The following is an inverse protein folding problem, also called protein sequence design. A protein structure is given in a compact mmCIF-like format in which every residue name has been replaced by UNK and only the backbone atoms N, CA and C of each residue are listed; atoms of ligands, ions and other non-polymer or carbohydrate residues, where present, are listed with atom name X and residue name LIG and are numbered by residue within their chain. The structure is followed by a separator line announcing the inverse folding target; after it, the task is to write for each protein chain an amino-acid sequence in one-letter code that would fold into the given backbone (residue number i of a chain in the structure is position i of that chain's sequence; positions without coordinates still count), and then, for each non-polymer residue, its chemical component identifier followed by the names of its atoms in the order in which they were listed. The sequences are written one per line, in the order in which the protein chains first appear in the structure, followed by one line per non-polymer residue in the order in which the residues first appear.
data_IF_363460013669
#
_entry.id   IF_363460013669
#
_cell.length_a   1.000
_cell.length_b   1.000
_cell.length_c   1.000
_cell.angle_alpha   90.00
_cell.angle_beta   90.00
_cell.angle_gamma   90.00
#
_symmetry.space_group_name_H-M   'P 1'
#
loop_
_entity.id
_entity.type
_entity.pdbx_description
1 polymer ?
#
# COMPACT_ATOMS: atom_id res chain seq x y z
N UNK A 1 -20.96 45.19 36.21
CA UNK A 1 -20.08 44.41 35.98
C UNK A 1 -20.43 42.55 36.07
N UNK A 2 -21.26 42.16 35.37
CA UNK A 2 -20.25 41.27 33.57
C UNK A 2 -20.04 39.97 35.57
N UNK A 3 -20.82 38.87 34.99
CA UNK A 3 -20.20 37.59 34.58
C UNK A 3 -21.46 36.90 34.15
N UNK A 4 -21.05 36.52 32.74
CA UNK A 4 -21.60 35.23 32.08
C UNK A 4 -21.10 34.17 32.09
N UNK A 5 -22.04 32.93 32.53
CA UNK A 5 -20.94 31.47 32.82
C UNK A 5 -21.55 31.47 31.32
N UNK A 6 -20.55 31.25 30.59
CA UNK A 6 -20.22 30.12 29.54
C UNK A 6 -20.31 28.69 29.62
N UNK A 7 -21.55 27.74 29.45
CA UNK A 7 -21.31 26.79 29.19
C UNK A 7 -20.65 26.11 28.08
N UNK A 8 -19.78 25.56 28.43
CA UNK A 8 -18.95 25.20 27.05
C UNK A 8 -19.99 23.41 26.93
N UNK A 9 -20.00 23.72 25.52
CA UNK A 9 -20.90 22.48 24.64
C UNK A 9 -19.58 21.14 25.22
N UNK A 10 -20.04 20.13 25.12
CA UNK A 10 -18.92 19.09 24.94
C UNK A 10 -19.01 18.59 23.16
N UNK A 11 -17.40 18.50 22.91
CA UNK A 11 -17.23 18.42 21.87
C UNK A 11 -17.61 16.77 21.34
N UNK A 12 -18.04 16.89 19.95
CA UNK A 12 -18.58 15.77 19.32
C UNK A 12 -17.55 14.39 19.53
N UNK A 13 -18.37 13.66 19.88
CA UNK A 13 -17.54 12.03 19.74
C UNK A 13 -17.58 12.07 18.08
N UNK A 14 -16.26 11.84 17.80
CA UNK A 14 -16.17 10.96 16.44
C UNK A 14 -16.30 9.31 16.62
N UNK A 15 -16.86 8.98 15.89
CA UNK A 15 -16.95 7.36 15.65
C UNK A 15 -16.00 6.51 15.97
N UNK A 16 -15.84 5.80 17.27
CA UNK A 16 -14.74 4.66 17.24
C UNK A 16 -14.46 4.11 16.81
N UNK A 17 -13.92 2.97 16.34
CA UNK A 17 -13.61 1.84 15.62
C UNK A 17 -14.24 1.10 16.59
N UNK A 18 -15.02 0.46 17.38
CA UNK A 18 -15.01 -0.35 18.27
C UNK A 18 -14.42 -1.87 18.10
N UNK A 19 -14.49 -3.34 18.74
CA UNK A 19 -14.02 -4.00 18.54
C UNK A 19 -14.78 -5.25 17.90
N UNK A 20 -16.47 -4.63 17.76
CA UNK A 20 -17.06 -5.16 17.06
C UNK A 20 -17.21 -5.13 15.29
N UNK A 21 -16.25 -3.68 15.10
CA UNK A 21 -16.38 -3.91 13.47
C UNK A 21 -14.76 -4.85 13.02
N UNK A 22 -14.16 -5.13 13.90
CA UNK A 22 -12.91 -6.09 13.66
C UNK A 22 -13.26 -7.30 13.47
N UNK A 23 -14.23 -7.58 14.20
CA UNK A 23 -14.92 -9.09 14.10
C UNK A 23 -16.17 -9.39 12.83
N UNK A 24 -16.55 -7.75 12.56
CA UNK A 24 -17.56 -7.89 11.36
C UNK A 24 -16.46 -8.43 9.88
N UNK A 25 -15.15 -7.96 10.62
CA UNK A 25 -13.89 -8.94 9.25
C UNK A 25 -14.15 -10.17 9.10
N UNK A 26 -14.21 -10.97 10.75
CA UNK A 26 -14.28 -12.25 10.50
C UNK A 26 -15.33 -12.91 9.46
N UNK A 27 -16.76 -12.55 9.50
CA UNK A 27 -17.89 -12.70 8.39
C UNK A 27 -17.54 -12.45 7.18
N UNK A 28 -16.74 -11.98 6.59
CA UNK A 28 -16.07 -11.84 4.66
C UNK A 28 -15.00 -12.90 4.34
N UNK A 29 -14.50 -13.44 5.60
CA UNK A 29 -13.47 -14.62 4.73
C UNK A 29 -13.44 -16.00 5.14
N UNK A 30 -15.16 -16.28 4.30
CA UNK A 30 -15.48 -17.75 3.92
C UNK A 30 -14.41 -18.63 3.26
N UNK A 31 -13.80 -17.65 2.30
CA UNK A 31 -12.66 -17.90 1.63
C UNK A 31 -11.10 -18.06 2.14
N UNK A 32 -10.82 -19.32 3.07
CA UNK A 32 -9.63 -19.87 3.33
C UNK A 32 -8.18 -19.57 2.89
N UNK A 33 -8.09 -18.15 3.40
CA UNK A 33 -7.06 -17.87 3.52
C UNK A 33 -6.91 -17.50 4.98
N UNK A 34 -6.09 -18.15 5.50
CA UNK A 34 -5.63 -18.02 7.26
C UNK A 34 -4.94 -16.63 7.35
N UNK A 35 -5.62 -15.60 8.16
CA UNK A 35 -4.80 -14.58 8.88
C UNK A 35 -3.26 -14.81 8.99
N UNK A 36 -2.89 -16.11 9.41
CA UNK A 36 -1.53 -16.44 9.64
C UNK A 36 -0.55 -16.30 8.68
N UNK A 37 -1.00 -16.11 7.61
CA UNK A 37 0.10 -15.99 6.01
C UNK A 37 0.22 -14.58 5.75
N UNK A 38 -0.22 -13.81 6.66
CA UNK A 38 0.15 -12.45 6.63
C UNK A 38 1.94 -12.44 6.83
N UNK A 39 2.62 -11.78 6.51
CA UNK A 39 4.17 -11.07 6.54
C UNK A 39 4.17 -10.73 7.88
N UNK A 40 5.57 -10.87 8.86
CA UNK A 40 5.45 -9.75 9.74
C UNK A 40 5.72 -8.31 9.77
N UNK A 41 5.76 -7.61 8.89
CA UNK A 41 5.67 -6.62 8.53
C UNK A 41 4.24 -5.82 8.59
N UNK A 42 3.70 -6.34 7.87
CA UNK A 42 1.73 -6.65 7.58
C UNK A 42 1.68 -6.40 8.83
N UNK A 43 1.72 -7.58 9.82
CA UNK A 43 0.90 -7.41 11.05
C UNK A 43 1.45 -7.01 12.27
N UNK A 44 2.97 -6.16 11.63
CA UNK A 44 3.49 -4.72 12.45
C UNK A 44 2.67 -3.81 12.68
N UNK A 45 2.71 -2.84 10.99
CA UNK A 45 1.60 -2.24 10.61
C UNK A 45 0.50 -2.34 11.55
N UNK A 46 -0.30 -3.70 11.32
CA UNK A 46 -1.97 -3.73 11.96
C UNK A 46 -1.41 -3.48 13.63
N UNK A 47 -0.98 -3.96 14.17
CA UNK A 47 -0.54 -3.95 15.61
C UNK A 47 0.17 -2.29 16.30
N UNK A 48 0.37 -1.29 15.36
CA UNK A 48 0.80 0.15 15.09
C UNK A 48 -0.42 0.69 14.57
N UNK A 49 -1.67 -0.01 14.71
CA UNK A 49 -3.00 0.92 14.42
C UNK A 49 -3.85 0.58 15.58
N UNK A 50 -3.30 -0.41 16.37
CA UNK A 50 -4.48 -0.66 17.48
C UNK A 50 -3.93 0.52 18.86
N UNK A 51 -5.42 1.02 18.69
CA UNK A 51 -5.24 2.34 20.04
C UNK A 51 -5.24 2.07 21.30
N UNK A 52 -5.99 0.35 21.58
CA UNK A 52 -6.64 0.31 23.04
C UNK A 52 -5.22 -1.01 23.02
N UNK A 53 -4.33 -0.95 24.07
CA UNK A 53 -3.40 -2.10 25.02
C UNK A 53 -3.91 -3.30 25.03
N UNK A 54 -4.99 -3.21 25.90
CA UNK A 54 -5.76 -4.80 25.78
C UNK A 54 -5.78 -5.60 24.47
N UNK A 55 -6.23 -4.72 23.44
CA UNK A 55 -6.48 -5.54 22.11
C UNK A 55 -5.17 -5.79 21.41
N UNK A 56 -3.90 -5.19 22.07
CA UNK A 56 -2.67 -5.77 21.55
C UNK A 56 -2.37 -7.26 22.42
N UNK A 57 -2.68 -7.12 23.42
CA UNK A 57 -2.36 -8.44 24.58
C UNK A 57 -3.32 -9.12 24.21
N UNK A 58 -4.61 -9.05 24.26
CA UNK A 58 -5.83 -9.98 23.24
C UNK A 58 -4.84 -10.85 21.80
N UNK A 59 -4.58 -9.91 21.17
CA UNK A 59 -3.47 -10.17 19.96
C UNK A 59 -2.79 -11.18 20.15
N UNK A 60 -2.01 -11.04 21.54
CA UNK A 60 -0.89 -11.58 21.85
C UNK A 60 -0.70 -13.15 22.13
N UNK A 61 -1.85 -13.01 22.81
CA UNK A 61 -2.89 -14.37 23.35
C UNK A 61 -3.19 -15.52 22.50
N UNK A 62 -3.10 -15.06 20.90
CA UNK A 62 -3.75 -16.14 19.90
C UNK A 62 -2.93 -16.85 19.40
N UNK A 63 -1.59 -16.61 18.50
CA UNK A 63 -0.98 -17.49 18.06
C UNK A 63 0.82 -17.16 18.91
N UNK A 64 1.83 -18.17 18.60
CA UNK A 64 3.22 -17.66 18.93
C UNK A 64 3.95 -16.70 18.29
N UNK A 65 3.25 -16.58 17.34
CA UNK A 65 3.79 -15.17 16.04
C UNK A 65 3.17 -14.17 16.30
N UNK A 66 2.06 -13.81 16.62
CA UNK A 66 1.72 -12.85 17.08
C UNK A 66 2.10 -12.19 18.41
N UNK A 67 2.32 -13.61 19.74
CA UNK A 67 3.03 -13.05 21.04
C UNK A 67 4.43 -12.70 20.71
N UNK A 68 5.72 -12.97 19.89
CA UNK A 68 6.67 -12.51 19.50
C UNK A 68 6.33 -11.06 19.11
N UNK A 69 5.82 -11.08 18.02
CA UNK A 69 5.44 -9.42 17.47
C UNK A 69 4.84 -8.92 18.74
N UNK A 70 4.44 -9.36 19.80
CA UNK A 70 4.33 -8.28 20.68
C UNK A 70 4.95 -7.46 21.61
N UNK A 71 5.92 -8.36 21.72
CA UNK A 71 6.88 -8.54 22.65
C UNK A 71 8.17 -7.80 22.24
N UNK A 72 8.14 -7.74 20.73
CA UNK A 72 9.20 -6.99 19.60
C UNK A 72 9.07 -5.23 20.36
N UNK A 73 10.50 -4.95 20.90
CA UNK A 73 10.61 -3.45 21.57
C UNK A 73 10.53 -2.37 20.26
N UNK A 74 10.91 -2.43 19.07
CA UNK A 74 10.70 -1.49 18.19
C UNK A 74 8.51 -1.66 17.91
N UNK A 75 8.45 -2.39 18.15
CA UNK A 75 6.15 -2.06 18.30
C UNK A 75 5.79 -0.89 19.49
N UNK A 76 6.64 -1.33 20.32
CA UNK A 76 6.60 -0.57 21.68
C UNK A 76 7.38 0.69 21.85
N UNK A 77 8.16 1.22 20.70
CA UNK A 77 8.82 1.88 20.92
C UNK A 77 8.48 3.44 20.05
N UNK A 78 7.50 2.71 18.78
CA UNK A 78 6.38 3.06 17.82
C UNK A 78 5.21 3.79 18.99
N UNK A 79 4.84 2.94 19.48
CA UNK A 79 3.61 2.96 20.30
C UNK A 79 4.21 4.35 21.72
N UNK A 80 4.84 4.00 21.99
CA UNK A 80 5.34 5.19 23.08
C UNK A 80 5.66 6.57 22.43
N UNK A 81 6.41 6.76 21.06
CA UNK A 81 6.64 7.67 20.33
C UNK A 81 4.89 8.39 19.86
N UNK A 82 4.32 8.03 19.60
CA UNK A 82 3.04 7.91 19.06
C UNK A 82 2.03 8.81 19.71
N UNK A 83 2.09 7.69 21.20
CA UNK A 83 0.77 8.04 22.08
C UNK A 83 1.61 8.82 22.78
N UNK A 84 2.97 9.17 23.58
CA UNK A 84 3.20 9.60 24.44
C UNK A 84 4.79 10.75 24.18
N UNK A 85 4.90 10.41 22.61
CA UNK A 85 5.84 11.24 22.37
C UNK A 85 7.21 11.16 22.88
N UNK A 86 7.74 9.90 23.38
CA UNK A 86 8.91 9.69 24.41
C UNK A 86 9.57 8.05 23.54
N UNK A 87 10.68 8.67 22.95
CA UNK A 87 11.57 8.05 22.44
C UNK A 87 12.65 7.50 22.82
N UNK A 88 12.59 7.61 23.91
CA UNK A 88 14.06 6.87 24.69
C UNK A 88 13.52 6.09 25.98
N UNK A 89 14.85 5.54 26.39
CA UNK A 89 14.03 4.75 28.20
C UNK A 89 15.78 3.87 28.33
N UNK A 90 15.20 3.23 29.71
CA UNK A 90 16.62 2.80 30.19
C UNK A 90 16.24 1.53 30.20
N UNK A 91 15.18 1.03 30.12
CA UNK A 91 14.32 -0.38 30.24
C UNK A 91 13.65 -0.47 28.92
N UNK A 92 13.03 -1.69 29.03
CA UNK A 92 12.04 -1.97 27.70
C UNK A 92 11.27 -0.66 27.14
N UNK A 93 10.68 -0.45 25.94
CA UNK A 93 10.03 0.29 25.97
C UNK A 93 8.73 0.10 26.24
N UNK A 94 8.23 -1.38 26.37
CA UNK A 94 7.25 -2.01 26.53
C UNK A 94 6.65 -1.44 28.44
N UNK A 95 7.96 -1.50 28.84
CA UNK A 95 8.02 -1.42 30.43
C UNK A 95 7.71 0.36 30.40
N UNK A 96 8.48 0.90 29.37
CA UNK A 96 8.00 2.49 29.66
C UNK A 96 6.54 3.10 29.31
N UNK A 97 6.35 1.92 27.75
CA UNK A 97 4.63 2.24 27.83
C UNK A 97 3.54 1.99 28.96
N UNK A 98 3.82 0.93 29.87
CA UNK A 98 3.05 0.56 30.86
C UNK A 98 3.43 1.84 31.95
N UNK A 99 4.53 2.21 31.88
CA UNK A 99 4.68 3.35 32.76
C UNK A 99 4.03 4.71 32.68
N UNK A 100 3.94 4.50 31.43
CA UNK A 100 3.15 6.26 30.63
C UNK A 100 1.96 6.08 31.14
N UNK A 101 1.39 4.69 30.87
CA UNK A 101 -0.50 4.36 30.56
C UNK A 101 -0.53 4.61 32.32
N UNK A 102 0.03 4.03 33.22
CA UNK A 102 -0.20 4.19 34.86
C UNK A 102 -0.04 5.46 35.11
N UNK A 103 1.18 6.29 35.01
CA UNK A 103 0.93 7.62 35.61
C UNK A 103 0.63 8.57 34.48
N UNK A 104 -0.71 9.33 35.26
CA UNK A 104 -1.36 10.39 34.17
C UNK A 104 -0.22 11.62 33.96
N UNK A 105 0.52 11.97 34.59
CA UNK A 105 1.29 13.06 34.77
C UNK A 105 2.21 12.92 33.72
N UNK A 106 2.51 11.48 33.09
CA UNK A 106 3.45 11.16 31.45
C UNK A 106 2.78 11.20 30.32
N UNK A 107 1.87 11.47 30.64
CA UNK A 107 0.26 12.04 29.02
C UNK A 107 0.51 13.76 28.53
N UNK A 108 1.40 14.36 29.23
CA UNK A 108 1.59 15.75 28.72
C UNK A 108 3.04 16.43 28.36
N UNK A 109 3.79 15.44 27.48
CA UNK A 109 4.95 15.50 27.29
C UNK A 109 4.84 16.04 25.84
N UNK A 110 5.12 17.02 25.76
CA UNK A 110 4.81 17.84 24.37
C UNK A 110 5.92 17.41 23.10
N UNK A 111 4.99 16.74 22.33
CA UNK A 111 6.01 16.37 20.72
C UNK A 111 7.23 17.18 20.61
N UNK A 112 7.32 18.48 20.71
CA UNK A 112 8.89 19.11 20.29
C UNK A 112 9.64 19.27 21.34
N UNK A 113 9.38 18.20 22.01
CA UNK A 113 10.65 17.57 22.73
C UNK A 113 11.48 16.37 22.19
N UNK A 114 11.02 15.72 21.61
CA UNK A 114 11.56 14.54 20.56
C UNK A 114 12.25 14.92 19.69
N UNK A 115 13.02 16.01 19.48
CA UNK A 115 14.52 15.98 19.02
C UNK A 115 15.37 16.37 20.11
N UNK A 116 15.28 16.59 21.32
CA UNK A 116 16.69 16.90 22.48
C UNK A 116 17.29 15.29 22.63
N UNK A 117 18.49 15.32 22.54
CA UNK A 117 19.04 14.17 23.21
C UNK A 117 19.23 14.33 24.93
N UNK A 118 19.43 13.23 25.29
CA UNK A 118 19.18 12.85 26.72
C UNK A 118 20.21 13.77 27.54
N UNK A 119 21.19 14.29 26.77
CA UNK A 119 22.09 15.01 28.06
C UNK A 119 21.12 16.39 27.99
N UNK A 120 20.47 16.98 26.98
CA UNK A 120 19.71 18.50 26.80
C UNK A 120 18.40 18.34 28.05
N UNK A 121 17.77 17.29 27.60
CA UNK A 121 16.86 16.45 28.44
C UNK A 121 17.06 16.52 29.94
N UNK A 122 18.13 16.04 30.34
CA UNK A 122 18.53 16.04 32.12
C UNK A 122 18.65 17.41 32.35
N UNK A 123 19.52 17.87 31.80
CA UNK A 123 20.07 19.50 31.92
C UNK A 123 18.63 20.76 32.00
N UNK A 124 17.70 20.53 30.84
CA UNK A 124 16.49 21.46 31.05
C UNK A 124 15.62 20.56 31.96
N UNK A 125 15.75 19.89 32.26
CA UNK A 125 14.22 18.54 32.89
C UNK A 125 13.51 19.73 34.26
N UNK A 126 14.09 20.78 34.75
CA UNK A 126 13.88 21.39 35.85
C UNK A 126 12.37 22.23 35.27
N UNK A 127 13.42 22.81 34.23
CA UNK A 127 12.57 24.31 33.21
C UNK A 127 11.02 23.30 32.55
N UNK A 128 11.41 22.06 32.28
CA UNK A 128 10.40 21.58 31.78
C UNK A 128 8.47 20.79 32.68
N UNK A 129 9.40 20.70 33.91
CA UNK A 129 8.50 20.48 35.01
C UNK A 129 7.71 21.16 35.12
N UNK A 130 8.12 22.72 34.85
CA UNK A 130 7.45 23.98 35.22
C UNK A 130 6.47 24.71 33.92
N UNK A 131 6.97 24.40 33.06
CA UNK A 131 6.32 24.75 31.45
C UNK A 131 5.07 23.71 31.24
N UNK A 132 5.37 22.47 31.79
CA UNK A 132 4.20 21.96 31.29
C UNK A 132 2.90 21.80 32.04
N UNK A 133 3.27 22.17 32.71
CA UNK A 133 1.68 23.01 34.08
C UNK A 133 0.72 23.67 33.28
N UNK A 134 1.10 25.10 32.78
CA UNK A 134 0.49 26.02 32.32
C UNK A 134 -0.31 26.08 31.22
N UNK A 135 0.34 25.51 30.00
CA UNK A 135 -0.69 25.78 28.63
C UNK A 135 -0.20 24.28 27.86
N UNK A 136 -1.03 23.83 26.88
CA UNK A 136 -0.91 23.32 25.51
C UNK A 136 -0.30 24.39 24.89
N UNK A 137 1.21 23.91 24.57
CA UNK A 137 1.83 24.73 23.72
C UNK A 137 1.31 24.78 21.91
N UNK A 138 1.06 26.29 22.06
CA UNK A 138 0.06 26.93 20.95
C UNK A 138 0.75 26.26 19.46
N UNK A 139 1.82 26.29 19.30
CA UNK A 139 2.14 26.17 18.11
C UNK A 139 2.20 23.98 18.15
N UNK A 140 2.16 23.26 19.10
CA UNK A 140 2.09 21.89 18.99
C UNK A 140 0.80 21.47 18.62
N UNK A 141 -0.53 22.66 18.69
CA UNK A 141 -1.90 21.94 18.95
C UNK A 141 -2.54 22.67 17.22
N UNK A 142 -1.60 23.67 16.24
CA UNK A 142 -1.70 23.74 15.08
C UNK A 142 -1.52 22.80 14.22
N UNK A 143 0.17 22.28 14.28
CA UNK A 143 1.48 21.26 13.90
C UNK A 143 0.37 19.99 13.96
N UNK A 144 0.38 19.67 15.24
CA UNK A 144 -0.48 18.06 15.53
C UNK A 144 -1.51 17.77 14.53
N UNK A 145 -2.69 18.93 14.72
CA UNK A 145 -3.50 18.54 14.13
C UNK A 145 -3.36 18.24 12.47
N UNK A 146 -2.79 19.13 12.00
CA UNK A 146 -2.34 19.19 10.48
C UNK A 146 -1.67 17.84 9.92
N UNK A 147 -0.70 17.94 10.73
CA UNK A 147 0.44 16.48 10.56
C UNK A 147 -0.51 14.91 11.00
N UNK A 148 -1.12 15.23 12.56
CA UNK A 148 -1.49 14.16 12.32
C UNK A 148 -3.15 13.36 11.43
N UNK A 149 -4.01 14.48 10.71
CA UNK A 149 -4.79 14.12 9.96
C UNK A 149 -4.43 13.95 8.65
N UNK A 150 -3.13 14.22 8.20
CA UNK A 150 -2.74 13.92 6.93
C UNK A 150 -2.27 13.03 6.93
N UNK A 151 -1.39 12.26 8.49
CA UNK A 151 -1.06 10.99 8.34
C UNK A 151 -1.77 10.07 8.92
N UNK A 152 -2.68 10.21 9.27
CA UNK A 152 -3.82 9.05 9.39
C UNK A 152 -4.83 8.71 8.69
N UNK A 153 -4.92 10.14 7.54
CA UNK A 153 -5.80 9.94 6.25
C UNK A 153 -4.84 8.98 5.46
N UNK A 154 -3.93 9.35 5.03
CA UNK A 154 -2.84 8.78 4.29
C UNK A 154 -2.78 6.85 4.65
N UNK A 155 -2.18 6.54 5.79
CA UNK A 155 -1.98 5.37 6.27
C UNK A 155 -3.54 4.92 6.28
N UNK A 156 -4.19 5.31 6.65
CA UNK A 156 -6.31 4.51 6.42
C UNK A 156 -5.84 4.57 4.88
N UNK A 157 -5.52 5.15 4.20
CA UNK A 157 -5.87 4.99 2.33
C UNK A 157 -4.62 3.40 2.73
N UNK A 158 -3.44 3.90 2.86
CA UNK A 158 -2.49 2.70 2.53
C UNK A 158 -3.19 1.56 3.36
N UNK A 159 -3.23 1.66 4.52
CA UNK A 159 -4.10 0.27 5.48
C UNK A 159 -5.23 -0.25 4.63
N UNK A 160 -6.33 0.78 3.95
CA UNK A 160 -7.25 -0.13 3.28
C UNK A 160 -7.33 -0.37 1.60
N UNK A 161 -5.88 0.06 1.35
CA UNK A 161 -5.53 -0.62 -0.01
C UNK A 161 -4.64 -1.42 0.04
N UNK A 162 -3.79 -1.79 1.57
CA UNK A 162 -3.37 -2.92 1.90
C UNK A 162 -3.90 -4.01 2.21
N UNK A 163 -5.07 -4.02 2.72
CA UNK A 163 -6.04 -4.71 3.40
C UNK A 163 -7.30 -5.15 2.32
N UNK A 164 -7.49 -4.16 1.24
CA UNK A 164 -8.56 -4.99 0.13
C UNK A 164 -7.89 -5.18 -1.21
N UNK A 165 -6.57 -4.68 -1.19
CA UNK A 165 -5.75 -5.30 -2.45
C UNK A 165 -4.69 -5.72 -2.33
N UNK A 166 -4.33 -6.03 -0.96
CA UNK A 166 -3.22 -7.12 -0.86
C UNK A 166 -1.50 -6.94 -1.62
N UNK A 167 -0.73 -5.68 -1.02
CA UNK A 167 0.82 -5.29 -1.04
C UNK A 167 1.52 -6.51 -1.15
N UNK A 168 2.46 -6.54 -2.39
CA UNK A 168 2.94 -7.84 -2.63
C UNK A 168 4.39 -7.49 -2.13
N UNK A 169 4.86 -8.31 -0.64
CA UNK A 169 6.21 -8.25 -0.32
C UNK A 169 7.18 -8.27 -1.55
N UNK A 170 8.13 -7.82 -1.44
CA UNK A 170 9.38 -7.40 -2.55
C UNK A 170 10.26 -9.03 -2.95
N UNK A 171 9.69 -9.82 -2.72
CA UNK A 171 10.03 -11.31 -2.73
C UNK A 171 9.52 -12.65 -2.96
N UNK A 172 8.29 -12.68 -3.37
CA UNK A 172 7.76 -13.71 -3.96
C UNK A 172 7.00 -13.82 -4.93
N UNK A 173 6.88 -14.71 -6.26
CA UNK A 173 5.88 -14.76 -7.54
C UNK A 173 4.72 -15.34 -7.35
N UNK A 174 4.32 -15.72 -6.17
CA UNK A 174 2.79 -15.90 -6.28
C UNK A 174 1.67 -14.68 -6.28
N UNK A 175 0.96 -15.03 -7.53
CA UNK A 175 -0.04 -13.75 -7.69
C UNK A 175 -1.24 -13.99 -6.33
N UNK A 176 -1.18 -13.01 -5.51
CA UNK A 176 -2.15 -12.53 -4.55
C UNK A 176 -3.42 -12.58 -5.17
N UNK A 177 -3.99 -13.88 -4.88
CA UNK A 177 -5.49 -13.82 -5.01
C UNK A 177 -6.33 -12.89 -4.44
N UNK A 178 -6.26 -11.31 -5.10
CA UNK A 178 -7.12 -10.23 -4.75
C UNK A 178 -8.17 -10.44 -4.41
N UNK A 179 -8.55 -9.31 -3.28
CA UNK A 179 -10.28 -9.30 -3.88
C UNK A 179 -10.92 -9.48 -5.05
N UNK A 180 -11.08 -10.83 -5.97
CA UNK A 180 -11.40 -10.37 -7.41
C UNK A 180 -13.19 -10.52 -7.42
N UNK A 181 -13.84 -10.49 -6.31
CA UNK A 181 -14.88 -10.20 -5.65
C UNK A 181 -15.08 -8.91 -6.33
N UNK A 182 -15.85 -8.39 -7.14
CA UNK A 182 -16.03 -7.01 -7.56
C UNK A 182 -16.78 -5.91 -6.78
N UNK A 183 -17.84 -7.04 -5.74
CA UNK A 183 -18.68 -6.92 -4.61
C UNK A 183 -17.64 -5.65 -3.76
N UNK A 184 -16.57 -6.58 -3.60
CA UNK A 184 -15.32 -6.18 -2.27
C UNK A 184 -14.92 -5.06 -2.45
N UNK A 185 -14.29 -4.88 -4.12
CA UNK A 185 -13.87 -3.66 -4.87
C UNK A 185 -14.61 -2.33 -4.51
N UNK A 186 -16.22 -2.94 -4.89
CA UNK A 186 -16.98 -1.75 -4.40
C UNK A 186 -16.82 -1.35 -3.23
N UNK A 187 -17.28 -2.07 -2.14
CA UNK A 187 -17.41 -1.82 -0.88
C UNK A 187 -15.84 -0.91 -0.24
N UNK A 188 -14.72 -1.50 -1.01
CA UNK A 188 -13.58 -0.52 -0.35
C UNK A 188 -13.51 0.52 -1.22
N UNK A 189 -14.39 0.54 -2.68
CA UNK A 189 -14.53 2.14 -2.82
C UNK A 189 -15.03 2.93 -2.32
N UNK A 190 -16.32 2.52 -2.01
CA UNK A 190 -17.02 3.59 -1.03
C UNK A 190 -16.52 3.91 0.60
N UNK A 191 -15.51 3.15 0.89
CA UNK A 191 -15.10 3.46 2.46
C UNK A 191 -13.84 4.17 1.88
N UNK A 192 -13.40 4.17 1.15
CA UNK A 192 -12.62 5.03 0.41
C UNK A 192 -12.77 6.90 0.08
N UNK A 193 -13.81 6.60 -0.19
CA UNK A 193 -14.83 7.68 -0.86
C UNK A 193 -15.09 8.49 0.48
N UNK A 194 -15.47 7.92 1.13
CA UNK A 194 -15.70 8.71 2.90
C UNK A 194 -14.94 8.71 3.13
N UNK A 195 -13.63 8.59 3.18
CA UNK A 195 -12.63 8.56 4.10
C UNK A 195 -11.69 10.09 3.67
N UNK A 196 -11.59 10.00 2.13
CA UNK A 196 -11.05 10.99 1.57
C UNK A 196 -11.98 12.09 1.56
N UNK A 197 -13.64 12.07 1.38
CA UNK A 197 -13.92 13.40 0.72
C UNK A 197 -13.65 14.19 0.95
N UNK A 198 -13.69 15.04 2.61
CA UNK A 198 -13.01 16.20 3.02
C UNK A 198 -11.61 16.48 2.56
N UNK A 199 -10.56 16.00 1.77
CA UNK A 199 -9.57 15.88 1.89
C UNK A 199 -8.79 15.73 0.15
N UNK A 200 -8.22 16.81 -0.05
CA UNK A 200 -8.00 16.88 -1.60
C UNK A 200 -6.62 15.94 -1.73
N UNK A 201 -5.87 15.87 -1.51
CA UNK A 201 -5.05 14.64 -1.26
C UNK A 201 -5.45 13.45 -1.24
N UNK A 202 -6.22 13.52 -0.61
CA UNK A 202 -7.02 11.93 -0.24
C UNK A 202 -7.84 11.63 -1.79
N UNK A 203 -8.51 12.10 -2.21
CA UNK A 203 -8.98 12.26 -3.17
C UNK A 203 -8.32 12.20 -4.55
N UNK A 204 -7.13 12.80 -4.28
CA UNK A 204 -6.51 12.90 -5.55
C UNK A 204 -5.73 11.10 -5.53
N UNK A 205 -5.19 10.41 -4.32
CA UNK A 205 -4.88 9.14 -3.91
C UNK A 205 -6.10 8.15 -4.51
N UNK A 206 -6.87 8.70 -4.11
CA UNK A 206 -8.52 7.66 -4.72
C UNK A 206 -8.42 7.58 -6.12
N UNK A 207 -8.52 8.90 -6.60
CA UNK A 207 -8.69 8.89 -8.06
C UNK A 207 -7.67 8.28 -8.87
N UNK A 208 -6.34 8.26 -8.55
CA UNK A 208 -4.82 7.30 -9.15
C UNK A 208 -5.22 5.67 -8.57
N UNK A 209 -5.71 5.65 -7.30
CA UNK A 209 -6.13 4.15 -6.81
C UNK A 209 -7.50 3.39 -8.19
N UNK A 210 -8.38 4.30 -8.17
CA UNK A 210 -9.43 3.89 -9.14
C UNK A 210 -8.50 3.60 -10.46
N UNK A 211 -7.90 4.39 -10.63
CA UNK A 211 -7.37 4.53 -12.19
C UNK A 211 -6.27 2.66 -12.56
N UNK A 212 -5.63 2.65 -11.33
CA UNK A 212 -4.95 1.39 -11.19
C UNK A 212 -5.89 0.54 -11.25
N UNK A 213 -6.74 0.49 -10.59
CA UNK A 213 -7.65 -0.77 -10.44
C UNK A 213 -8.45 -0.82 -11.94
N UNK A 214 -8.83 0.16 -12.58
CA UNK A 214 -9.44 0.01 -14.12
C UNK A 214 -8.63 -0.43 -14.65
N UNK A 215 -7.09 -0.34 -14.97
CA UNK A 215 -6.15 -0.58 -15.95
C UNK A 215 -5.91 -2.02 -15.46
N UNK A 216 -5.63 -2.79 -14.30
CA UNK A 216 -5.78 -3.86 -13.66
C UNK A 216 -6.62 -4.58 -14.59
N UNK A 217 -7.87 -4.75 -14.29
CA UNK A 217 -9.44 -5.06 -14.75
C UNK A 217 -9.18 -4.99 -16.31
N UNK A 218 -9.23 -3.89 -16.89
CA UNK A 218 -8.90 -3.85 -18.22
C UNK A 218 -7.60 -5.00 -19.03
N UNK A 219 -6.99 -5.74 -18.47
CA UNK A 219 -6.12 -6.47 -18.45
C UNK A 219 -6.38 -7.64 -18.15
N UNK A 220 -6.89 -8.02 -17.14
CA UNK A 220 -7.91 -9.51 -16.91
C UNK A 220 -8.86 -10.08 -17.99
N UNK A 221 -9.62 -8.83 -18.05
CA UNK A 221 -10.84 -9.20 -18.94
C UNK A 221 -10.48 -9.40 -20.25
N UNK A 222 -9.31 -8.54 -21.04
CA UNK A 222 -9.12 -8.87 -22.22
C UNK A 222 -7.91 -10.23 -22.40
N UNK A 223 -7.08 -10.21 -21.24
CA UNK A 223 -6.56 -11.63 -20.73
C UNK A 223 -7.73 -13.16 -20.96
N UNK A 224 -9.12 -12.75 -20.71
CA UNK A 224 -10.05 -13.64 -20.53
C UNK A 224 -10.73 -13.72 -21.82
N UNK A 225 -10.67 -12.73 -22.62
CA UNK A 225 -11.43 -12.67 -24.38
C UNK A 225 -10.15 -13.79 -24.93
N UNK A 226 -8.91 -13.34 -24.94
CA UNK A 226 -7.68 -13.87 -25.56
C UNK A 226 -8.06 -15.44 -25.31
N UNK A 227 -8.34 -15.94 -24.39
CA UNK A 227 -7.71 -16.96 -23.72
C UNK A 227 -9.08 -18.03 -24.32
N UNK A 228 -9.78 -17.20 -25.19
CA UNK A 228 -10.93 -17.75 -25.83
C UNK A 228 -11.09 -17.84 -27.04
N UNK A 229 -9.90 -17.12 -27.90
CA UNK A 229 -9.52 -17.54 -29.78
C UNK A 229 -8.76 -18.43 -29.54
N UNK A 230 -9.02 -18.83 -30.59
CA UNK A 230 -8.10 -19.59 -31.19
C UNK A 230 -6.26 -18.37 -31.21
N UNK A 231 -5.33 -19.85 -31.61
CA UNK A 231 -3.65 -19.11 -30.93
C UNK A 231 -3.82 -18.47 -32.10
N UNK A 232 -3.90 -18.59 -33.25
CA UNK A 232 -3.58 -17.66 -34.64
C UNK A 232 -4.44 -16.68 -34.63
N UNK A 233 -5.31 -16.47 -33.93
CA UNK A 233 -6.18 -15.11 -33.85
C UNK A 233 -6.03 -14.25 -33.20
N UNK A 234 -4.99 -14.73 -31.78
CA UNK A 234 -4.47 -13.95 -30.95
C UNK A 234 -3.28 -12.62 -31.41
N UNK A 235 -3.34 -11.32 -31.62
CA UNK A 235 -2.93 -10.90 -32.31
C UNK A 235 -2.00 -10.14 -30.89
N UNK A 236 -1.21 -9.97 -31.01
CA UNK A 236 -0.12 -9.36 -30.33
C UNK A 236 0.75 -8.08 -30.17
N UNK A 237 1.24 -7.21 -29.55
CA UNK A 237 1.67 -5.95 -29.51
C UNK A 237 3.47 -6.53 -28.76
N UNK A 238 4.36 -5.94 -29.06
CA UNK A 238 5.48 -6.26 -28.06
C UNK A 238 6.18 -4.78 -28.16
N UNK A 239 6.45 -4.76 -26.09
CA UNK A 239 6.84 -3.64 -26.06
C UNK A 239 8.05 -4.04 -24.81
N UNK A 240 8.71 -3.17 -24.69
CA UNK A 240 9.92 -3.15 -23.26
C UNK A 240 9.46 -4.05 -22.09
N UNK A 241 10.24 -4.81 -21.85
CA UNK A 241 10.17 -5.58 -20.75
C UNK A 241 10.49 -4.36 -19.07
N UNK A 242 11.63 -3.83 -19.43
CA UNK A 242 11.81 -3.37 -17.97
C UNK A 242 10.41 -1.46 -18.22
N UNK A 243 9.97 -1.06 -18.98
CA UNK A 243 8.55 -0.22 -19.11
C UNK A 243 7.12 -1.38 -18.31
N UNK A 244 6.95 -2.85 -18.77
CA UNK A 244 6.33 -3.49 -18.29
C UNK A 244 5.84 -3.46 -16.86
N UNK A 245 7.24 -3.80 -16.24
CA UNK A 245 7.45 -3.96 -14.68
C UNK A 245 7.52 -2.55 -14.19
N UNK A 246 7.68 -1.36 -14.54
CA UNK A 246 7.29 0.07 -13.80
C UNK A 246 5.47 0.07 -14.23
N UNK A 247 5.01 -0.11 -15.30
CA UNK A 247 3.76 -0.67 -15.61
C UNK A 247 3.34 -1.32 -13.95
N UNK A 248 3.49 -2.77 -14.45
CA UNK A 248 3.05 -3.66 -13.44
C UNK A 248 3.19 -2.85 -11.38
N UNK A 249 4.79 -2.05 -11.31
CA UNK A 249 4.46 -1.70 -10.20
C UNK A 249 4.10 -0.26 -9.90
N UNK A 250 3.57 0.33 -10.63
CA UNK A 250 2.40 1.45 -10.82
C UNK A 250 0.97 0.52 -10.72
N UNK A 251 0.81 -0.32 -10.93
CA UNK A 251 -0.72 -0.63 -11.29
C UNK A 251 -0.88 -1.55 -9.15
N UNK A 252 0.51 -1.80 -8.50
CA UNK A 252 1.01 -2.08 -7.33
C UNK A 252 1.50 -0.57 -5.41
N UNK A 253 0.39 0.28 -6.71
CA UNK A 253 1.27 1.89 -5.67
C UNK A 253 2.49 2.71 -6.13
N UNK A 254 3.20 1.68 -6.60
CA UNK A 254 4.63 2.71 -7.19
C UNK A 254 4.05 4.03 -8.04
N UNK A 255 5.28 4.70 -8.37
CA UNK A 255 4.86 5.86 -9.53
C UNK A 255 4.60 5.44 -10.73
N UNK A 256 3.88 6.27 -11.50
CA UNK A 256 3.14 6.14 -12.57
C UNK A 256 4.39 6.07 -14.08
N UNK A 257 4.62 5.38 -15.16
CA UNK A 257 5.25 4.69 -16.03
C UNK A 257 5.80 6.04 -16.83
N UNK A 258 6.87 6.36 -17.32
CA UNK A 258 6.60 7.34 -18.28
C UNK A 258 5.98 6.84 -19.65
N UNK A 259 6.17 7.88 -20.86
CA UNK A 259 6.03 7.37 -21.94
C UNK A 259 6.39 5.94 -22.97
N UNK A 260 5.98 4.84 -23.63
CA UNK A 260 6.60 4.39 -23.96
C UNK A 260 7.33 4.23 -24.98
N UNK A 261 8.67 4.25 -24.76
CA UNK A 261 9.89 4.13 -25.64
C UNK A 261 9.91 2.83 -26.44
N UNK A 262 9.42 2.92 -27.29
CA UNK A 262 9.60 1.70 -28.82
C UNK A 262 11.32 1.59 -29.67
N UNK A 263 11.87 2.88 -29.41
CA UNK A 263 13.18 3.06 -29.97
C UNK A 263 13.62 1.92 -29.51
N UNK A 264 13.71 2.54 -27.75
CA UNK A 264 14.41 1.09 -27.20
C UNK A 264 14.64 -0.13 -27.42
N UNK A 265 14.14 -1.12 -28.31
CA UNK A 265 13.79 -2.19 -29.28
C UNK A 265 13.99 -2.34 -30.14
N UNK A 266 14.48 -1.30 -30.64
CA UNK A 266 15.53 -1.25 -32.43
C UNK A 266 16.82 -0.62 -32.37
N UNK A 267 17.64 -1.60 -33.19
CA UNK A 267 18.39 -1.68 -33.89
C UNK A 267 18.70 -0.15 -34.52
N UNK A 268 19.93 0.21 -34.91
CA UNK A 268 20.41 1.10 -35.58
C UNK A 268 19.70 1.49 -36.93
N UNK A 269 18.83 0.26 -37.20
CA UNK A 269 18.44 0.01 -38.63
C UNK A 269 17.10 -0.40 -38.42
N UNK A 270 16.82 0.23 -37.15
CA UNK A 270 15.05 0.29 -37.37
C UNK A 270 14.77 -1.19 -37.09
N UNK A 271 15.06 -1.96 -37.13
CA UNK A 271 14.80 -3.82 -36.56
C UNK A 271 14.73 -3.94 -35.27
N UNK A 272 13.92 -4.80 -34.73
CA UNK A 272 13.91 -5.35 -33.62
C UNK A 272 15.08 -5.57 -33.04
N UNK A 273 16.09 -4.97 -32.30
CA UNK A 273 17.16 -5.59 -31.51
C UNK A 273 17.48 -7.08 -31.03
N UNK A 274 17.60 -7.70 -31.02
CA UNK A 274 17.37 -9.62 -30.32
C UNK A 274 18.40 -9.51 -29.42
N UNK A 275 18.52 -8.85 -27.82
CA UNK A 275 19.22 -8.62 -26.72
C UNK A 275 20.00 -10.05 -26.63
N UNK A 276 21.42 -10.29 -26.57
CA UNK A 276 21.78 -10.98 -25.58
C UNK A 276 20.93 -12.36 -24.66
N UNK A 277 20.38 -13.34 -24.68
CA UNK A 277 20.05 -13.87 -23.92
C UNK A 277 21.07 -13.71 -22.49
N UNK A 278 20.22 -12.62 -21.62
CA UNK A 278 20.52 -12.32 -20.37
C UNK A 278 20.39 -13.28 -19.36
N UNK A 279 21.41 -13.59 -18.30
CA UNK A 279 21.35 -14.54 -17.24
C UNK A 279 19.63 -14.27 -16.98
N UNK A 280 18.93 -13.01 -16.67
CA UNK A 280 17.58 -12.31 -16.39
C UNK A 280 16.58 -12.53 -17.22
N UNK A 281 16.66 -13.26 -18.70
CA UNK A 281 15.87 -13.26 -19.40
C UNK A 281 16.20 -12.19 -20.84
N UNK A 282 14.68 -11.98 -21.67
CA UNK A 282 14.59 -10.97 -22.29
C UNK A 282 14.45 -9.71 -22.18
N UNK A 283 15.04 -9.03 -22.61
CA UNK A 283 14.40 -7.42 -22.64
C UNK A 283 12.79 -7.04 -23.33
N UNK A 284 12.08 -8.13 -23.84
CA UNK A 284 10.79 -8.19 -24.63
C UNK A 284 9.55 -8.76 -23.68
N UNK A 285 8.52 -7.57 -23.52
CA UNK A 285 7.00 -8.36 -23.00
C UNK A 285 5.95 -8.10 -24.07
N UNK A 286 4.65 -8.56 -23.77
CA UNK A 286 3.60 -8.66 -24.27
C UNK A 286 2.52 -8.33 -24.33
N UNK A 287 1.53 -7.90 -24.74
CA UNK A 287 0.38 -7.10 -24.30
C UNK A 287 -0.82 -7.81 -25.65
N UNK A 288 -2.10 -7.34 -25.24
CA UNK A 288 -3.12 -7.50 -26.22
C UNK A 288 -3.67 -6.35 -26.83
N UNK A 289 -4.21 -6.33 -27.89
CA UNK A 289 -4.51 -4.96 -28.78
C UNK A 289 -5.46 -4.20 -27.60
N UNK A 290 -6.43 -4.27 -27.20
CA UNK A 290 -6.95 -3.57 -26.06
C UNK A 290 -6.26 -3.19 -24.74
N UNK A 291 -5.22 -3.42 -24.00
CA UNK A 291 -4.43 -3.12 -23.41
C UNK A 291 -3.47 -1.94 -24.23
N UNK A 292 -2.95 -2.79 -25.06
CA UNK A 292 -1.94 -1.46 -26.48
C UNK A 292 -2.99 -0.24 -26.08
N UNK A 293 -3.69 -0.47 -26.89
CA UNK A 293 -4.75 0.90 -27.13
C UNK A 293 -5.14 1.71 -26.51
N UNK A 294 -5.24 0.91 -25.04
CA UNK A 294 -5.61 1.68 -23.42
C UNK A 294 -3.96 2.59 -23.49
N UNK A 295 -2.81 1.36 -23.41
CA UNK A 295 -1.57 2.14 -22.72
C UNK A 295 -1.10 3.42 -23.75
N UNK A 296 -0.95 3.05 -24.88
CA UNK A 296 -0.99 4.12 -26.06
C UNK A 296 -1.88 5.62 -26.02
N UNK A 297 -2.67 5.46 -25.46
CA UNK A 297 -3.79 6.42 -24.99
C UNK A 297 -3.42 7.38 -23.63
N UNK A 298 -2.93 6.76 -22.71
CA UNK A 298 -2.45 7.08 -21.76
C UNK A 298 -1.66 7.40 -21.32
N UNK A 299 -0.31 6.77 -21.81
CA UNK A 299 1.03 7.25 -21.51
C UNK A 299 1.84 7.83 -22.51
N UNK A 300 1.10 7.45 -23.83
CA UNK A 300 1.86 7.92 -25.05
C UNK A 300 3.39 6.85 -25.58
N UNK A 301 2.97 7.09 -27.25
CA UNK A 301 4.24 5.97 -27.56
C UNK A 301 4.82 6.66 -28.25
N UNK A 302 6.74 6.43 -28.09
CA UNK A 302 7.28 6.99 -28.66
C UNK A 302 7.59 5.96 -29.59
N UNK A 303 8.16 6.14 -31.30
CA UNK A 303 7.97 4.96 -31.74
C UNK A 303 7.13 4.47 -32.88
N UNK A 304 7.87 2.97 -33.69
CA UNK A 304 6.95 2.41 -34.28
C UNK A 304 5.80 1.56 -33.35
N UNK A 305 4.82 0.91 -33.78
CA UNK A 305 3.66 -0.23 -32.96
C UNK A 305 4.46 -1.04 -33.58
N UNK A 306 5.10 -2.10 -32.67
CA UNK A 306 5.83 -3.70 -32.77
C UNK A 306 4.77 -4.63 -32.55
N UNK A 307 4.64 -5.59 -33.31
CA UNK A 307 3.90 -6.77 -33.32
C UNK A 307 4.51 -8.09 -33.61
N UNK A 308 3.79 -9.36 -33.77
CA UNK A 308 3.97 -10.47 -34.42
C UNK A 308 4.84 -10.42 -35.61
N UNK A 309 3.95 -9.43 -36.52
CA UNK A 309 4.22 -9.78 -37.75
C UNK A 309 6.19 -8.75 -38.05
N UNK A 310 6.74 -8.21 -37.24
CA UNK A 310 7.89 -7.22 -37.38
C UNK A 310 9.00 -8.32 -36.68
N UNK A 311 8.64 -9.90 -36.51
CA UNK A 311 9.46 -10.27 -35.59
C UNK A 311 9.47 -11.53 -36.65
N UNK A 312 9.56 -11.56 -37.95
CA UNK A 312 9.45 -12.30 -38.77
C UNK A 312 11.85 -12.91 -39.46
N UNK A 313 11.95 -14.12 -39.61
CA UNK A 313 13.37 -14.38 -39.73
C UNK A 313 13.64 -15.16 -39.11
N UNK A 314 14.81 -16.37 -39.31
CA UNK A 314 15.47 -16.88 -38.38
C UNK A 314 16.18 -16.53 -37.54
N UNK A 315 16.57 -15.57 -37.18
CA UNK A 315 16.85 -14.36 -35.90
C UNK A 315 16.15 -14.33 -35.05
N UNK A 316 14.51 -14.04 -35.27
CA UNK A 316 14.39 -14.22 -34.13
C UNK A 316 13.51 -15.45 -33.67
N UNK A 317 13.59 -16.28 -34.17
CA UNK A 317 13.10 -18.03 -33.67
C UNK A 317 12.60 -17.64 -32.01
N UNK A 318 13.57 -17.30 -31.03
CA UNK A 318 13.62 -17.87 -29.70
C UNK A 318 12.35 -16.47 -29.35
N UNK A 319 12.20 -15.65 -30.20
CA UNK A 319 10.87 -14.50 -29.75
C UNK A 319 9.47 -15.05 -30.13
N UNK A 320 9.25 -15.37 -31.17
CA UNK A 320 7.92 -16.17 -31.73
C UNK A 320 7.27 -17.23 -30.87
N UNK A 321 8.68 -18.16 -30.37
CA UNK A 321 8.77 -19.57 -28.95
C UNK A 321 8.09 -18.52 -28.18
N UNK A 322 8.92 -17.61 -27.61
CA UNK A 322 7.79 -16.99 -26.68
C UNK A 322 6.67 -15.94 -26.43
N UNK A 323 6.09 -15.99 -27.92
CA UNK A 323 4.70 -15.35 -27.67
C UNK A 323 4.08 -16.46 -27.99
N UNK A 324 4.36 -17.71 -28.33
CA UNK A 324 3.66 -18.93 -28.53
C UNK A 324 3.23 -19.29 -26.74
N UNK A 325 4.81 -19.28 -26.48
CA UNK A 325 4.45 -19.13 -24.87
C UNK A 325 3.17 -18.29 -24.00
N UNK A 326 2.99 -17.09 -24.36
CA UNK A 326 2.28 -16.69 -23.86
C UNK A 326 1.43 -16.42 -24.00
N UNK A 327 0.61 -16.86 -25.44
CA UNK A 327 -0.69 -17.38 -26.08
C UNK A 327 -1.25 -18.18 -25.42
N UNK A 328 0.37 -19.74 -25.52
CA UNK A 328 -0.48 -20.56 -24.37
C UNK A 328 -0.53 -20.29 -22.78
N UNK A 329 0.31 -19.88 -22.36
CA UNK A 329 -0.46 -19.19 -20.97
C UNK A 329 -1.38 -18.17 -20.19
N UNK A 330 -2.16 -17.57 -21.72
CA UNK A 330 -3.68 -17.22 -21.97
C UNK A 330 -4.72 -18.77 -21.66
N UNK A 331 -3.93 -19.76 -22.25
CA UNK A 331 -5.06 -20.33 -22.41
C UNK A 331 -4.87 -21.09 -21.45
N UNK A 332 -4.18 -21.48 -20.59
CA UNK A 332 -3.76 -22.12 -19.56
C UNK A 332 -4.80 -21.08 -18.59
N UNK A 333 -4.76 -20.10 -18.24
CA UNK A 333 -5.64 -19.28 -17.54
C UNK A 333 -7.28 -19.11 -17.27
N UNK A 334 -7.64 -19.78 -18.55
CA UNK A 334 -9.03 -20.29 -18.91
C UNK A 334 -9.60 -21.60 -17.93
N UNK A 335 -8.12 -22.28 -18.21
CA UNK A 335 -8.63 -23.71 -17.73
C UNK A 335 -8.79 -23.86 -16.11
N UNK A 336 -8.77 -22.79 -15.39
CA UNK A 336 -8.60 -22.38 -13.91
C UNK A 336 -9.96 -22.13 -13.71
N UNK A 337 -10.71 -22.83 -12.98
CA UNK A 337 -11.97 -22.20 -12.17
C UNK A 337 -12.49 -21.77 -11.40
N UNK A 338 -12.97 -20.68 -11.60
CA UNK A 338 -13.07 -19.31 -10.49
C UNK A 338 -14.02 -19.77 -8.85
#
# INVERSE_FOLDING_TARGET
MKARGELLNPLPHQTRLGTQQLLGISSMLSSHQSYTSFSPEIWSQIAWQIDDVQDLFALSATCRFLRLLCTDDQLWKQLCIQHYGVDYTHTSFLTQYKACTQDKSMRRVCRHLMGFTQPVLLEKSSLYKTMSLESPCSKCHALCNELSQCDQISNQIATLAVYGYGVHDAGHPTPCQLAEHRSEQIKVDEMLDIVTKDNDKGRDALEKFRFRIMERNLEVEEQRELSQLPEDQIKVHVISRAWLQTWGHWLHGGMSPDPIDQYELLDDRGKLHIPEVTLEGWSLGFVGPKTWKHLKSTYGVKGPDLTEVDVQGEEYEGIRTRIKLWKQSLKSLAMTPN
#
